data_IF_578740828180
#
_entry.id   IF_578740828180
#
_cell.length_a   1.000
_cell.length_b   1.000
_cell.length_c   1.000
_cell.angle_alpha   90.00
_cell.angle_beta   90.00
_cell.angle_gamma   90.00
#
_symmetry.space_group_name_H-M   'P 1'
#
loop_
_entity.id
_entity.type
_entity.pdbx_description
1 polymer ?
#
# COMPACT_ATOMS: atom_id res chain seq x y z
N UNK A 1 -42.91 68.61 6.61
CA UNK A 1 -42.01 67.53 6.65
C UNK A 1 -41.55 67.29 5.08
N UNK A 2 -40.28 67.54 4.66
CA UNK A 2 -40.11 67.39 3.59
C UNK A 2 -40.12 65.76 2.73
N UNK A 3 -40.61 66.32 1.45
CA UNK A 3 -40.31 64.80 0.69
C UNK A 3 -39.66 64.36 0.18
N UNK A 4 -38.60 65.19 0.15
CA UNK A 4 -37.05 64.78 0.15
C UNK A 4 -36.28 63.27 1.47
N UNK A 5 -36.66 63.74 2.36
CA UNK A 5 -36.25 62.64 3.39
C UNK A 5 -37.13 61.35 3.41
N UNK A 6 -38.52 61.27 3.04
CA UNK A 6 -39.41 60.11 3.00
C UNK A 6 -38.24 59.14 1.66
N UNK A 7 -38.09 59.63 0.15
CA UNK A 7 -37.19 58.72 -0.43
C UNK A 7 -36.14 58.11 -0.34
N UNK A 8 -35.17 58.91 0.71
CA UNK A 8 -33.46 58.49 0.79
C UNK A 8 -34.18 56.99 2.21
N UNK A 9 -34.92 57.00 3.15
CA UNK A 9 -35.46 55.76 3.51
C UNK A 9 -36.22 54.43 3.03
N UNK A 10 -36.78 54.95 1.76
CA UNK A 10 -37.33 54.40 1.14
C UNK A 10 -35.92 53.01 0.21
N UNK A 11 -35.19 53.64 -0.02
CA UNK A 11 -34.27 53.48 -0.71
C UNK A 11 -32.89 52.49 0.20
N UNK A 12 -33.00 52.78 1.31
CA UNK A 12 -32.10 51.86 2.16
C UNK A 12 -33.17 50.54 2.64
N UNK A 13 -34.36 51.08 3.00
CA UNK A 13 -35.10 49.60 3.05
C UNK A 13 -35.09 48.37 1.83
N UNK A 14 -35.06 48.68 0.86
CA UNK A 14 -35.16 48.00 -0.28
C UNK A 14 -33.63 47.29 -0.76
N UNK A 15 -32.48 48.23 -0.28
CA UNK A 15 -30.99 47.31 -0.01
C UNK A 15 -30.82 46.48 0.46
N UNK A 16 -31.47 46.42 1.43
CA UNK A 16 -31.18 45.43 2.89
C UNK A 16 -32.40 44.78 2.61
N UNK A 17 -33.26 43.92 1.63
CA UNK A 17 -34.17 43.10 1.47
C UNK A 17 -33.22 42.70 0.39
N UNK A 18 -32.76 43.50 -0.04
CA UNK A 18 -31.88 42.65 -2.07
C UNK A 18 -30.98 42.12 -1.30
N UNK A 19 -30.00 42.73 -0.52
CA UNK A 19 -28.71 41.79 0.49
C UNK A 19 -29.28 40.83 0.91
N UNK A 20 -30.31 40.85 2.26
CA UNK A 20 -30.55 39.58 2.80
C UNK A 20 -31.25 37.99 1.57
N UNK A 21 -31.85 38.25 0.06
CA UNK A 21 -32.26 37.48 -0.39
C UNK A 21 -31.05 36.87 -0.76
N UNK A 22 -29.83 37.69 -1.51
CA UNK A 22 -29.36 37.18 -2.22
C UNK A 22 -28.22 36.67 -0.46
N UNK A 23 -28.07 36.79 0.57
CA UNK A 23 -27.42 36.35 1.20
C UNK A 23 -27.79 35.02 1.77
N UNK A 24 -29.25 34.69 1.17
CA UNK A 24 -30.19 33.59 2.01
C UNK A 24 -30.00 32.45 0.93
N UNK A 25 -30.22 33.11 -0.67
CA UNK A 25 -29.85 32.40 -2.02
C UNK A 25 -28.63 32.03 -1.63
N UNK A 26 -27.65 32.32 -1.80
CA UNK A 26 -26.07 32.10 -1.43
C UNK A 26 -25.99 31.01 0.10
N UNK A 27 -26.52 31.11 0.80
CA UNK A 27 -26.67 29.76 2.26
C UNK A 27 -27.31 28.73 1.29
N UNK A 28 -28.52 28.38 1.22
CA UNK A 28 -29.15 27.80 0.35
C UNK A 28 -28.05 26.87 -0.62
N UNK A 29 -27.38 27.89 -1.73
CA UNK A 29 -26.38 27.28 -2.47
C UNK A 29 -25.34 26.63 -2.07
N UNK A 30 -24.96 27.02 -0.83
CA UNK A 30 -23.69 26.19 0.25
C UNK A 30 -24.40 25.33 0.09
N UNK A 31 -25.67 24.92 0.83
CA UNK A 31 -25.92 23.88 1.63
C UNK A 31 -26.36 22.70 0.80
N UNK A 32 -26.69 23.30 -0.54
CA UNK A 32 -27.13 22.67 -1.72
C UNK A 32 -26.12 21.34 -2.48
N UNK A 33 -24.87 22.07 -2.43
CA UNK A 33 -23.69 21.92 -2.54
C UNK A 33 -23.13 21.22 -1.66
N UNK A 34 -22.99 21.42 -0.65
CA UNK A 34 -22.54 20.62 0.53
C UNK A 34 -23.09 19.37 0.25
N UNK A 35 -24.43 19.13 0.49
CA UNK A 35 -25.68 18.01 0.61
C UNK A 35 -25.67 16.63 -0.99
N UNK A 36 -25.02 17.84 -1.96
CA UNK A 36 -24.56 17.14 -3.22
C UNK A 36 -23.10 16.52 -3.25
N UNK A 37 -22.54 17.08 -2.41
CA UNK A 37 -21.36 16.39 -2.37
C UNK A 37 -21.18 15.50 -1.28
N UNK A 38 -21.57 15.47 -0.46
CA UNK A 38 -21.97 14.33 0.80
C UNK A 38 -22.80 13.42 -0.15
N UNK A 39 -23.90 13.62 -0.59
CA UNK A 39 -24.47 12.66 -1.42
C UNK A 39 -23.78 11.99 -2.52
N UNK A 40 -22.72 12.21 -3.18
CA UNK A 40 -21.80 11.74 -4.13
C UNK A 40 -21.04 10.95 -3.61
N UNK A 41 -20.09 11.52 -2.45
CA UNK A 41 -19.01 10.29 -1.42
C UNK A 41 -19.83 9.11 -0.76
N UNK A 42 -20.98 9.43 -0.23
CA UNK A 42 -21.57 8.25 -0.03
C UNK A 42 -22.04 7.36 -0.86
N UNK A 43 -22.98 7.85 -2.18
CA UNK A 43 -22.91 7.06 -3.20
C UNK A 43 -21.60 6.28 -3.77
N UNK A 44 -20.30 7.17 -4.37
CA UNK A 44 -19.22 6.05 -4.68
C UNK A 44 -18.77 5.45 -4.02
N UNK A 45 -19.14 5.28 -2.01
CA UNK A 45 -18.44 3.85 -1.02
C UNK A 45 -19.64 2.91 -1.39
N UNK A 46 -20.72 2.99 -1.74
CA UNK A 46 -21.71 2.19 -2.05
C UNK A 46 -21.37 1.43 -3.25
N UNK A 47 -21.06 1.77 -4.21
CA UNK A 47 -20.77 1.39 -5.59
C UNK A 47 -19.89 0.74 -5.41
N UNK A 48 -18.50 1.06 -4.86
CA UNK A 48 -17.44 0.63 -4.37
C UNK A 48 -17.54 -1.09 -4.04
N UNK A 49 -18.26 -0.47 -2.61
CA UNK A 49 -19.07 -1.75 -1.75
C UNK A 49 -19.78 -2.72 -2.40
N UNK A 50 -20.12 -2.74 -3.48
CA UNK A 50 -20.94 -3.74 -4.50
C UNK A 50 -20.43 -4.56 -5.49
N UNK A 51 -19.27 -3.20 -5.83
CA UNK A 51 -18.20 -3.52 -6.94
C UNK A 51 -17.07 -4.89 -5.71
N UNK A 52 -17.01 -4.30 -5.21
CA UNK A 52 -15.56 -5.41 -4.32
C UNK A 52 -15.63 -6.71 -4.35
N UNK A 53 -16.82 -7.28 -4.07
CA UNK A 53 -17.09 -8.70 -4.60
C UNK A 53 -16.42 -9.44 -6.26
N UNK A 54 -16.37 -8.17 -6.79
CA UNK A 54 -16.16 -8.44 -8.23
C UNK A 54 -14.63 -8.75 -8.29
N UNK A 55 -14.23 -7.41 -7.71
CA UNK A 55 -12.69 -6.98 -7.46
C UNK A 55 -11.91 -8.27 -6.90
N UNK A 56 -11.92 -8.51 -5.73
CA UNK A 56 -11.57 -9.57 -5.18
C UNK A 56 -11.69 -10.95 -6.06
N UNK A 57 -12.80 -11.39 -6.74
CA UNK A 57 -12.97 -12.64 -7.38
C UNK A 57 -11.63 -12.24 -8.60
N UNK A 58 -11.45 -11.36 -9.10
CA UNK A 58 -10.77 -11.09 -10.16
C UNK A 58 -9.11 -11.50 -9.31
N UNK A 59 -8.67 -11.32 -8.45
CA UNK A 59 -7.72 -11.12 -7.40
C UNK A 59 -7.48 -12.64 -6.87
N UNK A 60 -7.75 -13.42 -7.27
CA UNK A 60 -8.37 -14.86 -6.93
C UNK A 60 -7.30 -15.48 -8.16
N UNK A 61 -6.61 -16.30 -8.25
CA UNK A 61 -6.11 -16.89 -9.16
C UNK A 61 -6.85 -17.81 -9.82
N UNK A 62 -7.17 -17.93 -11.22
CA UNK A 62 -7.73 -18.77 -11.91
C UNK A 62 -8.13 -20.01 -10.93
N UNK A 63 -8.91 -20.55 -10.73
CA UNK A 63 -9.46 -21.95 -10.11
C UNK A 63 -8.99 -23.07 -11.21
N UNK A 64 -7.62 -23.63 -11.44
CA UNK A 64 -7.23 -24.41 -12.03
C UNK A 64 -8.13 -25.48 -12.51
N UNK A 65 -9.06 -25.51 -12.93
CA UNK A 65 -9.81 -25.94 -13.65
C UNK A 65 -8.55 -27.63 -14.67
N UNK A 66 -8.77 -28.63 -13.97
CA UNK A 66 -7.93 -30.01 -14.26
C UNK A 66 -7.25 -30.23 -15.19
N UNK A 67 -6.60 -29.43 -15.60
CA UNK A 67 -6.08 -29.59 -17.20
C UNK A 67 -5.57 -31.52 -17.02
N UNK A 68 -6.49 -32.19 -17.66
CA UNK A 68 -5.88 -33.40 -18.30
C UNK A 68 -4.66 -33.40 -18.99
N UNK A 69 -4.03 -34.64 -18.21
CA UNK A 69 -2.82 -35.23 -18.66
C UNK A 69 -2.46 -35.46 -19.78
N UNK A 70 -2.05 -34.92 -20.68
CA UNK A 70 -1.38 -35.81 -22.55
C UNK A 70 -0.53 -36.89 -21.67
N UNK A 71 -0.64 -38.08 -21.48
CA UNK A 71 0.64 -38.93 -21.61
C UNK A 71 1.97 -38.28 -22.17
N UNK A 72 2.63 -38.87 -20.95
CA UNK A 72 3.90 -39.01 -21.52
C UNK A 72 4.26 -40.41 -22.89
N UNK A 73 4.54 -40.11 -23.91
CA UNK A 73 4.76 -41.28 -24.82
C UNK A 73 6.36 -40.93 -25.88
N UNK A 74 7.36 -41.82 -25.37
CA UNK A 74 8.29 -41.87 -26.04
C UNK A 74 8.45 -41.38 -27.11
N UNK A 75 9.93 -41.19 -27.74
CA UNK A 75 10.89 -41.38 -28.82
C UNK A 75 11.85 -40.44 -29.04
N UNK A 76 13.25 -41.60 -28.80
CA UNK A 76 14.54 -41.43 -29.34
C UNK A 76 15.09 -42.87 -29.09
N UNK A 77 16.37 -43.33 -29.90
CA UNK A 77 17.21 -42.15 -30.74
C UNK A 77 17.88 -42.76 -31.96
N UNK A 78 18.65 -41.95 -32.68
CA UNK A 78 19.62 -42.71 -33.45
C UNK A 78 19.60 -42.36 -34.97
N UNK A 79 20.97 -42.34 -35.82
CA UNK A 79 21.66 -41.61 -36.14
C UNK A 79 22.03 -41.35 -37.69
N UNK A 80 22.58 -40.49 -38.34
CA UNK A 80 22.94 -40.62 -40.06
C UNK A 80 23.52 -39.39 -40.13
N UNK A 81 25.23 -39.94 -40.88
CA UNK A 81 26.18 -38.99 -40.84
C UNK A 81 26.73 -38.11 -42.23
N UNK A 82 27.58 -37.49 -42.28
CA UNK A 82 28.29 -36.86 -43.57
C UNK A 82 27.45 -35.38 -44.22
N UNK A 83 28.44 -34.74 -44.66
CA UNK A 83 30.47 -34.57 -45.23
C UNK A 83 30.12 -33.23 -45.34
N UNK A 84 31.52 -32.74 -44.69
CA UNK A 84 32.58 -32.16 -45.01
C UNK A 84 32.68 -30.98 -45.66
N UNK A 85 33.95 -29.98 -45.81
CA UNK A 85 33.92 -28.29 -46.11
C UNK A 85 35.33 -27.97 -45.42
N UNK A 86 36.22 -28.34 -45.61
CA UNK A 86 37.30 -27.61 -45.58
C UNK A 86 37.98 -25.93 -45.98
N UNK A 87 38.57 -25.03 -45.29
CA UNK A 87 39.85 -24.59 -45.14
C UNK A 87 40.09 -23.64 -43.96
N UNK A 88 41.36 -23.35 -43.31
CA UNK A 88 42.09 -22.96 -42.55
C UNK A 88 42.93 -22.42 -43.75
N UNK A 89 43.49 -21.80 -43.49
CA UNK A 89 44.73 -21.31 -42.32
C UNK A 89 45.15 -19.25 -41.80
N UNK A 90 45.41 -19.61 -40.68
CA UNK A 90 46.40 -18.82 -39.94
C UNK A 90 47.83 -18.52 -40.87
N UNK A 91 48.58 -17.28 -40.34
CA UNK A 91 49.43 -17.17 -39.05
C UNK A 91 49.22 -16.00 -38.84
N UNK A 92 50.01 -14.80 -37.85
CA UNK A 92 51.66 -15.13 -37.11
C UNK A 92 51.53 -14.62 -35.47
N UNK A 93 52.33 -15.24 -34.98
CA UNK A 93 52.90 -15.23 -33.78
C UNK A 93 53.14 -13.59 -32.99
N UNK A 94 53.57 -13.72 -31.79
CA UNK A 94 54.89 -12.94 -31.08
C UNK A 94 53.99 -12.25 -29.59
N UNK A 95 54.40 -12.66 -28.12
CA UNK A 95 55.72 -12.83 -27.85
C UNK A 95 55.36 -13.14 -26.26
N UNK A 96 56.49 -13.53 -25.49
CA UNK A 96 56.90 -14.38 -24.19
C UNK A 96 56.52 -13.43 -22.93
N UNK A 97 56.49 -13.42 -22.10
CA UNK A 97 56.92 -13.52 -20.60
C UNK A 97 56.51 -14.22 -19.31
N UNK A 98 57.36 -15.07 -18.85
CA UNK A 98 57.48 -15.82 -17.86
C UNK A 98 57.56 -14.89 -16.13
N UNK A 99 56.64 -14.92 -15.20
CA UNK A 99 57.00 -15.07 -13.80
C UNK A 99 56.74 -16.00 -12.94
N UNK A 100 56.98 -15.92 -11.78
CA UNK A 100 57.62 -16.37 -10.87
C UNK A 100 56.34 -17.10 -10.05
N UNK A 101 55.74 -18.01 -9.28
CA UNK A 101 54.84 -18.06 -8.43
C UNK A 101 54.85 -17.42 -6.76
N UNK A 102 54.21 -16.93 -6.66
CA UNK A 102 54.03 -16.83 -5.25
C UNK A 102 52.77 -17.22 -3.98
N UNK A 103 52.96 -17.32 -3.24
CA UNK A 103 52.67 -18.52 -2.17
C UNK A 103 50.62 -17.92 -1.67
N UNK A 104 49.97 -18.38 -2.10
CA UNK A 104 48.46 -17.99 -2.03
C UNK A 104 48.25 -17.75 -0.32
N UNK A 105 47.66 -17.49 0.06
CA UNK A 105 46.69 -16.93 1.13
C UNK A 105 45.60 -18.27 1.33
N UNK A 106 46.16 -18.99 2.11
CA UNK A 106 44.47 -19.66 2.83
C UNK A 106 43.46 -19.23 3.04
N UNK A 107 42.68 -18.82 2.27
CA UNK A 107 41.35 -18.46 3.28
C UNK A 107 40.70 -19.44 3.89
N UNK A 108 40.43 -18.53 5.16
CA UNK A 108 39.11 -19.52 5.85
C UNK A 108 38.00 -19.39 5.81
N UNK A 109 37.62 -20.26 5.63
CA UNK A 109 36.22 -20.15 5.34
C UNK A 109 35.09 -20.14 6.67
N UNK A 110 34.36 -18.77 6.33
CA UNK A 110 33.85 -18.70 7.86
C UNK A 110 32.69 -19.46 7.06
N UNK A 111 31.80 -20.00 8.12
CA UNK A 111 30.48 -20.83 7.87
C UNK A 111 29.29 -20.22 7.22
N UNK A 112 29.01 -20.08 6.03
CA UNK A 112 27.57 -19.19 5.77
C UNK A 112 26.42 -19.44 6.74
N UNK A 113 25.88 -18.77 7.58
CA UNK A 113 24.46 -19.16 8.22
C UNK A 113 23.27 -19.66 7.59
N UNK A 114 22.75 -20.94 7.44
CA UNK A 114 21.89 -21.60 7.35
C UNK A 114 20.72 -20.66 7.21
N UNK A 115 19.92 -20.47 6.02
CA UNK A 115 18.98 -19.68 5.91
C UNK A 115 17.72 -19.82 6.60
N UNK A 116 17.79 -19.29 7.44
CA UNK A 116 15.87 -19.68 7.94
C UNK A 116 14.75 -20.04 6.99
N UNK A 117 13.82 -21.14 7.30
CA UNK A 117 12.87 -21.88 6.20
C UNK A 117 11.70 -20.61 6.05
N UNK A 118 11.87 -19.85 4.98
CA UNK A 118 10.53 -18.74 4.53
C UNK A 118 9.67 -19.47 4.33
N UNK A 119 8.68 -19.64 5.50
CA UNK A 119 7.19 -19.74 6.41
C UNK A 119 6.25 -18.93 5.26
N UNK A 120 5.76 -18.74 4.02
CA UNK A 120 5.00 -18.07 3.27
C UNK A 120 3.40 -18.38 3.92
N UNK A 121 2.97 -17.09 4.43
CA UNK A 121 1.82 -17.29 4.99
C UNK A 121 0.58 -16.59 3.91
N UNK A 122 -0.80 -16.92 4.71
CA UNK A 122 -2.31 -16.40 3.68
C UNK A 122 -1.79 -14.68 3.86
N UNK A 123 -1.91 -14.12 2.86
CA UNK A 123 -2.45 -13.14 3.00
C UNK A 123 -3.21 -12.45 4.08
N UNK A 124 -3.07 -10.91 4.42
CA UNK A 124 -4.06 -10.23 5.52
C UNK A 124 -5.24 -9.51 4.60
N UNK A 125 -6.43 -10.10 5.09
CA UNK A 125 -7.73 -9.70 4.69
C UNK A 125 -8.49 -8.50 5.43
N UNK A 126 -7.93 -8.64 6.63
CA UNK A 126 -9.14 -7.65 7.62
C UNK A 126 -7.68 -6.87 8.84
N UNK A 127 -7.92 -5.80 8.87
CA UNK A 127 -7.71 -4.91 9.91
C UNK A 127 -8.28 -4.19 11.01
N UNK A 128 -7.94 -4.58 11.88
CA UNK A 128 -8.82 -4.15 13.24
C UNK A 128 -7.91 -2.95 14.05
N UNK A 129 -8.37 -1.94 14.65
CA UNK A 129 -7.64 -0.57 15.25
C UNK A 129 -9.24 -0.11 16.45
N UNK A 130 -8.65 -0.43 17.37
CA UNK A 130 -9.80 -0.10 18.38
C UNK A 130 -10.25 1.47 18.63
N UNK A 131 -8.93 1.88 18.59
CA UNK A 131 -9.01 3.62 19.49
C UNK A 131 -8.98 4.16 18.11
N UNK A 132 -9.08 4.35 17.29
CA UNK A 132 -9.20 4.98 15.83
C UNK A 132 -10.37 4.49 15.02
N UNK A 133 -11.11 3.47 15.89
CA UNK A 133 -12.19 3.22 15.24
C UNK A 133 -12.38 2.28 13.70
N UNK A 134 -11.05 1.72 13.60
CA UNK A 134 -10.74 1.34 12.17
C UNK A 134 -11.57 -0.31 11.83
N UNK A 135 -12.17 -0.65 11.14
CA UNK A 135 -12.78 -1.99 10.72
C UNK A 135 -12.68 -2.01 9.57
N UNK A 136 -11.72 -2.97 8.61
CA UNK A 136 -11.43 -2.70 7.00
C UNK A 136 -10.81 -3.59 6.64
N UNK A 137 -11.82 -3.76 5.22
CA UNK A 137 -10.76 -5.12 4.44
C UNK A 137 -9.46 -4.46 4.39
N UNK A 138 -8.24 -5.77 4.09
CA UNK A 138 -7.46 -5.73 3.61
C UNK A 138 -7.43 -6.16 2.17
N UNK A 139 -6.77 -5.43 1.01
CA UNK A 139 -6.60 -6.00 -0.12
C UNK A 139 -4.99 -5.15 -0.32
N UNK A 140 -4.24 -6.41 -1.45
CA UNK A 140 -2.95 -5.70 -2.10
C UNK A 140 -2.63 -4.53 -2.52
N UNK A 141 -2.30 -3.65 -2.23
CA UNK A 141 -1.87 -2.31 -2.70
C UNK A 141 -0.94 -2.58 -3.97
N UNK A 142 -1.10 -2.94 -5.29
CA UNK A 142 -0.26 -3.08 -6.36
C UNK A 142 0.91 -2.09 -7.05
N UNK A 143 1.87 -2.38 -7.38
CA UNK A 143 2.74 -1.15 -7.95
C UNK A 143 2.39 -1.22 -9.30
N UNK A 144 2.07 -0.11 -9.64
CA UNK A 144 1.68 -0.14 -10.96
C UNK A 144 2.37 1.60 -11.27
N UNK A 145 3.45 1.52 -12.23
CA UNK A 145 4.23 2.46 -12.54
C UNK A 145 5.18 3.17 -11.93
N UNK A 146 5.71 1.97 -10.60
CA UNK A 146 7.04 2.37 -9.52
C UNK A 146 5.85 3.25 -8.28
N UNK A 147 5.21 3.15 -8.23
CA UNK A 147 3.97 3.29 -7.20
C UNK A 147 2.91 2.81 -6.73
N UNK A 148 2.91 2.65 -5.48
CA UNK A 148 1.90 1.45 -4.68
C UNK A 148 0.11 2.18 -4.80
N UNK A 149 -0.13 1.03 -5.59
CA UNK A 149 -2.24 1.81 -5.63
C UNK A 149 -2.92 1.54 -4.74
N UNK A 150 -2.62 2.70 -3.61
CA UNK A 150 -3.54 2.31 -2.40
C UNK A 150 -4.71 2.30 -2.94
N UNK A 151 -5.57 1.28 -2.19
CA UNK A 151 -6.97 0.67 -2.72
C UNK A 151 -7.84 2.19 -2.01
N UNK A 152 -9.33 2.20 -2.76
CA UNK A 152 -10.26 3.09 -2.23
C UNK A 152 -11.33 2.53 -1.07
N UNK A 153 -11.09 3.38 -0.68
CA UNK A 153 -11.54 2.74 0.98
C UNK A 153 -11.19 1.61 2.01
N UNK A 154 -10.32 1.26 1.45
CA UNK A 154 -9.55 -0.01 1.85
C UNK A 154 -8.22 0.45 2.37
N UNK A 155 -8.17 -0.59 3.42
CA UNK A 155 -6.75 -0.56 3.91
C UNK A 155 -5.70 -1.36 2.84
N UNK A 156 -4.58 -0.82 2.04
CA UNK A 156 -3.43 -1.63 1.18
C UNK A 156 -2.67 -1.74 1.46
N UNK A 157 -2.14 -3.42 1.46
CA UNK A 157 -1.13 -4.12 2.21
C UNK A 157 -0.37 -4.14 0.71
N UNK A 158 0.98 -3.78 0.96
CA UNK A 158 2.17 -3.00 0.02
C UNK A 158 2.30 -4.26 -0.74
N UNK A 159 2.36 -4.29 -1.96
CA UNK A 159 3.36 -5.40 -2.70
C UNK A 159 4.69 -5.08 -2.53
N UNK A 160 5.28 -6.44 -2.02
CA UNK A 160 6.52 -6.94 -1.78
C UNK A 160 6.94 -6.49 -0.45
N UNK A 161 6.03 -6.46 0.50
CA UNK A 161 6.33 -6.76 1.97
C UNK A 161 5.70 -8.32 3.07
N UNK A 162 6.38 -8.11 3.71
CA UNK A 162 5.54 -9.38 4.32
C UNK A 162 4.25 -9.71 4.83
N UNK A 163 3.82 -11.11 5.13
CA UNK A 163 2.40 -11.18 5.67
C UNK A 163 3.39 -11.49 7.58
N UNK A 164 1.81 -11.22 8.40
CA UNK A 164 1.73 -11.68 9.76
C UNK A 164 2.54 -13.07 9.69
N UNK A 165 3.23 -12.82 10.75
CA UNK A 165 3.72 -14.81 10.94
C UNK A 165 5.02 -14.79 10.10
N UNK A 166 5.97 -13.98 9.30
CA UNK A 166 6.68 -13.87 7.55
C UNK A 166 8.14 -13.71 8.02
N UNK A 167 8.13 -13.12 10.12
CA UNK A 167 9.66 -12.61 10.27
C UNK A 167 9.81 -11.71 9.44
N UNK A 168 9.17 -10.79 8.84
CA UNK A 168 9.77 -9.43 8.43
C UNK A 168 8.77 -8.07 8.83
N UNK A 169 8.83 -7.23 7.89
CA UNK A 169 7.87 -6.22 8.10
C UNK A 169 6.51 -6.24 6.90
N UNK A 170 5.47 -6.08 7.89
CA UNK A 170 4.06 -5.73 7.04
C UNK A 170 3.95 -4.48 6.68
N UNK A 171 3.63 -4.37 5.61
CA UNK A 171 3.42 -2.33 5.39
C UNK A 171 2.09 -2.32 5.26
N UNK A 172 1.61 -1.72 5.44
CA UNK A 172 -0.27 -1.34 5.32
C UNK A 172 -0.60 0.08 5.31
N UNK A 173 -1.60 0.43 3.98
CA UNK A 173 -1.48 1.86 3.82
C UNK A 173 -2.83 2.46 3.79
N UNK A 174 -2.89 3.62 3.90
CA UNK A 174 -4.61 3.91 3.91
C UNK A 174 -4.55 5.08 3.72
N UNK A 175 -5.71 6.08 3.35
CA UNK A 175 -6.22 7.35 2.96
C UNK A 175 -6.02 7.96 3.91
N UNK A 176 -5.95 8.91 4.52
CA UNK A 176 -6.17 10.07 5.31
C UNK A 176 -7.61 10.79 5.16
N UNK A 177 -7.63 11.44 4.29
CA UNK A 177 -8.91 12.38 3.53
C UNK A 177 -9.02 12.19 2.49
N UNK A 178 -10.00 11.84 1.44
CA UNK A 178 -9.85 11.50 0.10
C UNK A 178 -11.46 11.56 -0.25
N UNK A 179 -12.05 12.36 -1.17
CA UNK A 179 -13.38 12.73 -1.24
C UNK A 179 -13.88 11.25 -2.51
N UNK A 180 -12.79 10.95 -3.11
CA UNK A 180 -12.79 9.86 -4.14
C UNK A 180 -12.66 8.77 -3.18
N UNK A 181 -11.52 8.59 -2.37
CA UNK A 181 -10.35 7.61 -1.99
C UNK A 181 -10.72 7.21 -0.63
N UNK A 182 -12.10 7.86 0.17
CA UNK A 182 -12.04 7.63 1.66
C UNK A 182 -10.53 7.92 2.21
N UNK A 183 -11.88 7.52 3.92
CA UNK A 183 -10.75 7.94 4.65
C UNK A 183 -10.32 7.32 5.93
N UNK A 184 -9.86 5.77 5.60
CA UNK A 184 -9.69 4.70 6.86
C UNK A 184 -8.25 4.89 7.72
N UNK A 185 -8.08 5.60 6.84
CA UNK A 185 -6.50 5.94 8.46
C UNK A 185 -6.83 7.27 8.65
N UNK A 186 -7.39 8.02 8.40
CA UNK A 186 -7.96 9.47 8.72
C UNK A 186 -7.16 10.13 10.24
N UNK A 187 -7.31 8.87 11.13
CA UNK A 187 -7.00 9.34 12.81
C UNK A 187 -5.19 8.51 13.09
N UNK A 188 -5.26 8.07 12.30
CA UNK A 188 -3.86 7.16 12.21
C UNK A 188 -2.96 7.71 13.08
N UNK A 189 -2.55 8.81 13.28
CA UNK A 189 -2.39 10.13 14.12
C UNK A 189 -2.08 10.28 15.52
N UNK A 190 -3.91 9.84 15.58
CA UNK A 190 -3.75 9.72 16.87
C UNK A 190 -3.52 7.93 17.69
N UNK A 191 -2.78 7.65 17.29
CA UNK A 191 -2.40 6.29 17.50
C UNK A 191 -0.73 6.88 18.23
N UNK A 192 -0.51 6.05 19.50
CA UNK A 192 0.70 5.89 20.26
C UNK A 192 1.13 4.76 20.38
N UNK A 193 2.33 5.17 21.45
CA UNK A 193 2.65 3.49 22.15
C UNK A 193 2.00 2.98 23.09
N UNK A 194 1.62 1.43 22.88
CA UNK A 194 0.46 0.66 23.79
C UNK A 194 -0.86 0.54 23.08
N UNK A 195 -0.40 0.90 22.09
CA UNK A 195 -2.28 0.54 21.29
C UNK A 195 -2.61 -0.25 20.69
N UNK A 196 -3.14 -1.24 20.55
CA UNK A 196 -3.41 -2.49 19.47
C UNK A 196 -4.09 -2.05 18.31
N UNK A 197 -3.55 -3.03 17.63
CA UNK A 197 -3.72 -3.37 16.16
C UNK A 197 -3.81 -4.78 15.56
N UNK A 198 -5.28 -5.11 14.90
CA UNK A 198 -5.41 -7.06 14.92
C UNK A 198 -4.72 -6.78 13.31
N UNK A 199 -4.46 -7.69 13.13
CA UNK A 199 -4.46 -8.47 11.51
C UNK A 199 -4.88 -9.76 11.60
N UNK A 200 -5.82 -10.07 10.57
CA UNK A 200 -6.21 -11.59 10.54
C UNK A 200 -6.34 -11.82 9.13
N UNK A 201 -5.46 -13.03 9.05
CA UNK A 201 -4.73 -13.64 7.39
C UNK A 201 -4.81 -15.30 8.08
N UNK A 202 -5.65 -15.75 6.82
CA UNK A 202 -6.72 -17.15 6.74
C UNK A 202 -7.27 -17.29 8.34
N UNK A 203 -6.66 -18.44 9.01
CA UNK A 203 -7.67 -18.43 10.15
C UNK A 203 -7.29 -18.27 11.28
N UNK A 204 -6.33 -16.87 11.37
CA UNK A 204 -5.11 -16.66 12.32
C UNK A 204 -5.48 -15.26 12.75
N UNK A 205 -5.53 -14.91 13.78
CA UNK A 205 -5.68 -13.62 14.57
C UNK A 205 -4.06 -13.26 14.56
N UNK A 206 -3.58 -11.85 14.43
CA UNK A 206 -2.18 -11.60 15.05
C UNK A 206 -2.20 -9.89 15.59
N UNK A 207 -1.85 -10.20 16.84
CA UNK A 207 -2.01 -8.81 17.41
C UNK A 207 -0.72 -8.05 17.71
N UNK A 208 -1.06 -6.64 17.33
CA UNK A 208 0.56 -5.71 17.11
C UNK A 208 0.25 -4.67 18.55
N UNK A 209 1.22 -4.59 19.24
CA UNK A 209 1.26 -3.15 20.01
C UNK A 209 1.84 -2.10 19.34
N UNK A 210 1.78 -1.00 18.89
CA UNK A 210 2.53 0.19 18.38
C UNK A 210 3.78 0.24 19.21
N UNK A 211 4.60 0.79 19.14
CA UNK A 211 5.89 0.83 20.11
C UNK A 211 6.76 2.34 19.59
N UNK A 212 5.98 2.13 18.18
CA UNK A 212 6.50 4.23 17.84
C UNK A 212 6.19 4.50 16.79
N UNK A 213 6.09 6.11 17.02
CA UNK A 213 5.47 6.65 15.98
C UNK A 213 6.32 7.66 15.41
N UNK A 214 6.67 7.95 13.92
CA UNK A 214 7.28 8.91 13.03
C UNK A 214 6.73 9.53 11.83
N UNK A 215 7.19 10.74 11.67
CA UNK A 215 7.11 11.21 10.43
C UNK A 215 7.67 11.53 9.56
N UNK A 216 8.13 11.20 8.45
CA UNK A 216 8.96 10.54 7.10
C UNK A 216 8.69 11.55 5.98
N UNK A 217 9.63 11.93 4.92
CA UNK A 217 9.53 12.63 4.02
C UNK A 217 8.92 11.33 3.12
N UNK A 218 7.83 12.13 1.69
CA UNK A 218 6.88 10.80 1.38
C UNK A 218 7.38 10.37 0.06
N UNK A 219 8.97 10.31 -0.03
CA UNK A 219 9.79 9.48 -0.83
C UNK A 219 10.63 8.58 0.10
N UNK A 220 10.48 8.46 1.23
CA UNK A 220 11.11 7.66 2.09
C UNK A 220 10.85 6.44 2.63
N UNK A 221 11.44 5.74 1.31
CA UNK A 221 11.14 4.03 1.01
C UNK A 221 11.64 3.17 2.60
N UNK A 222 12.95 3.45 3.49
CA UNK A 222 13.48 3.03 4.31
C UNK A 222 11.94 2.44 5.59
N UNK A 223 10.84 2.78 5.17
CA UNK A 223 9.89 2.82 6.48
C UNK A 223 9.37 1.21 6.12
N UNK A 224 9.53 0.93 4.52
CA UNK A 224 8.93 -0.45 4.35
C UNK A 224 9.92 -1.55 3.80
N UNK A 225 11.41 -1.30 4.35
CA UNK A 225 12.38 -2.06 4.10
C UNK A 225 12.24 -3.16 5.11
N UNK A 226 12.63 -4.67 4.41
CA UNK A 226 12.44 -5.97 5.39
C UNK A 226 13.09 -5.32 6.89
N UNK A 227 12.76 -5.98 7.73
CA UNK A 227 13.07 -6.07 8.90
C UNK A 227 13.77 -7.41 9.76
N UNK A 228 14.40 -7.18 10.52
CA UNK A 228 15.15 -8.48 11.23
C UNK A 228 14.32 -9.41 12.10
N UNK A 229 12.94 -8.66 12.43
CA UNK A 229 11.86 -9.60 13.20
C UNK A 229 10.93 -9.24 12.66
N UNK A 230 9.72 -9.72 12.90
CA UNK A 230 8.23 -9.57 12.73
C UNK A 230 7.77 -7.85 12.64
N UNK A 231 7.31 -7.37 12.40
CA UNK A 231 7.24 -5.49 12.52
C UNK A 231 6.20 -5.19 11.79
N UNK A 232 5.11 -4.24 12.30
CA UNK A 232 3.76 -4.08 11.20
C UNK A 232 3.95 -2.51 11.25
N UNK A 233 4.10 -2.17 10.26
CA UNK A 233 4.61 -0.31 9.22
C UNK A 233 2.35 -0.40 8.89
N UNK A 234 2.35 0.90 9.75
CA UNK A 234 1.15 1.41 9.28
C UNK A 234 1.39 2.90 8.60
N UNK A 235 0.78 3.53 7.45
CA UNK A 235 1.22 3.99 6.71
C UNK A 235 0.31 5.04 6.43
N UNK A 236 0.40 6.88 6.90
CA UNK A 236 -0.62 7.46 6.21
C UNK A 236 -0.04 8.83 5.63
N UNK A 237 -0.69 9.43 4.86
CA UNK A 237 -0.33 10.54 4.16
C UNK A 237 -0.28 11.88 5.72
N UNK A 238 0.43 12.73 5.65
CA UNK A 238 0.34 13.85 6.86
C UNK A 238 1.38 15.14 6.31
N UNK A 239 1.07 16.11 6.71
CA UNK A 239 1.68 17.59 6.37
C UNK A 239 1.05 18.13 5.67
N UNK A 240 1.65 19.06 4.49
CA UNK A 240 1.03 19.72 3.55
C UNK A 240 1.34 19.71 2.26
N UNK A 241 -0.28 19.50 1.94
CA UNK A 241 -0.73 18.85 0.54
C UNK A 241 -0.29 19.95 -0.52
N UNK A 242 0.16 19.40 -1.87
CA UNK A 242 1.04 19.68 -3.04
C UNK A 242 -0.40 19.94 -4.31
N UNK A 243 -0.93 20.82 -4.37
CA UNK A 243 -1.86 20.75 -5.55
C UNK A 243 -1.64 20.52 -6.91
N UNK A 244 0.01 20.44 -7.13
CA UNK A 244 0.89 20.00 -8.78
C UNK A 244 1.16 18.75 -8.80
N UNK A 245 1.40 17.87 -7.54
CA UNK A 245 1.65 16.82 -7.40
C UNK A 245 0.55 15.90 -7.20
N UNK A 246 -0.78 16.15 -6.30
CA UNK A 246 -1.36 15.54 -5.79
C UNK A 246 -0.96 14.76 -4.36
N UNK A 247 -0.32 15.03 -4.21
CA UNK A 247 0.23 14.51 -2.95
C UNK A 247 0.86 15.24 -1.71
N UNK A 248 0.52 14.39 -0.28
CA UNK A 248 1.24 15.35 0.52
C UNK A 248 2.47 15.41 0.80
N UNK A 249 3.50 15.85 1.27
CA UNK A 249 5.19 16.10 1.30
C UNK A 249 5.40 15.32 2.61
N UNK A 250 4.57 14.67 3.10
CA UNK A 250 5.31 13.65 4.36
C UNK A 250 4.27 12.64 4.60
N UNK A 251 4.65 11.19 5.21
CA UNK A 251 4.19 10.22 5.93
C UNK A 251 3.74 10.28 7.21
N UNK A 252 2.76 9.92 7.86
CA UNK A 252 2.83 9.64 8.97
C UNK A 252 3.17 7.98 9.68
N UNK A 253 3.86 7.55 10.07
CA UNK A 253 4.18 6.16 10.42
C UNK A 253 3.87 5.42 11.99
N UNK A 254 3.01 4.87 11.95
CA UNK A 254 3.13 4.04 13.39
C UNK A 254 3.88 2.58 13.22
N UNK A 255 4.46 2.17 14.20
CA UNK A 255 5.60 1.11 13.94
C UNK A 255 4.98 0.06 15.06
N UNK A 256 4.52 -1.20 15.10
CA UNK A 256 4.28 -1.72 16.48
C UNK A 256 4.89 -3.72 16.13
N UNK A 257 5.31 -4.29 17.14
CA UNK A 257 5.80 -5.50 17.20
C UNK A 257 4.30 -6.46 17.62
N UNK A 258 4.78 -7.49 17.36
CA UNK A 258 3.79 -8.15 17.40
C UNK A 258 3.84 -8.77 19.57
N UNK A 259 2.82 -8.73 19.50
CA UNK A 259 2.37 -9.23 21.47
C UNK A 259 2.32 -10.67 21.55
N UNK A 260 3.35 -11.59 22.32
CA UNK A 260 3.27 -12.61 22.32
C UNK A 260 2.20 -13.02 22.93
N UNK A 261 1.90 -14.51 22.66
CA UNK A 261 0.63 -15.23 23.36
C UNK A 261 1.00 -15.12 24.77
N UNK A 262 0.28 -14.74 25.48
CA UNK A 262 0.15 -15.13 27.27
C UNK A 262 0.30 -16.52 27.07
N UNK A 263 1.32 -17.19 28.09
CA UNK A 263 0.99 -18.63 28.05
C UNK A 263 -0.16 -19.52 28.72
N UNK A 264 -0.54 -19.92 28.27
CA UNK A 264 -1.52 -20.92 29.22
C UNK A 264 -1.26 -20.61 30.83
N UNK A 265 -2.20 -20.29 31.56
CA UNK A 265 -2.02 -20.22 33.35
C UNK A 265 -1.98 -22.03 33.39
N UNK A 266 -1.12 -21.98 34.14
CA UNK A 266 -0.63 -23.15 34.86
C UNK A 266 -2.20 -24.00 35.86
#
# INVERSE_FOLDING_TARGET
>A
MNTKGRRIVAIFRRGSALLGSILLLLGILTLLTAGALYAYGTYERYRFEQDLPGLMAELEPPTTEPATTPSAEALSPTPEEAREGQRSPEPVLEAVAEAEPSPTPTSTTTPVPTPKPFIKMPPTTRIVIPKIRVDSRVVEAKVINGEWQVPRFLVGHLEGTANPGEDSNVALSGHIESINAGNVFARLEELGPGDEVTLFAGDREFVYQITETLVVANDDLSVVAPTPSETLTLITCTGIWNPFTRDYDKRFIAIGEPVEPEPPDP
#
